data_IF_175840409189
#
_entry.id   IF_175840409189
#
_cell.length_a   1.000
_cell.length_b   1.000
_cell.length_c   1.000
_cell.angle_alpha   90.00
_cell.angle_beta   90.00
_cell.angle_gamma   90.00
#
_symmetry.space_group_name_H-M   'P 1'
#
loop_
_entity.id
_entity.type
_entity.pdbx_description
1 polymer ?
#
# COMPACT_ATOMS: atom_id res chain seq x y z
N UNK A 1 -9.77 10.18 4.61
CA UNK A 1 -10.04 9.15 3.76
C UNK A 1 -9.75 10.02 2.69
N UNK A 2 -10.57 9.43 1.65
CA UNK A 2 -10.51 9.77 -0.14
C UNK A 2 -11.86 9.62 -0.39
N UNK A 3 -12.88 10.39 -0.41
CA UNK A 3 -13.91 10.12 -1.28
C UNK A 3 -14.54 11.44 -2.45
N UNK A 4 -14.13 10.99 -3.87
CA UNK A 4 -14.20 11.36 -4.70
C UNK A 4 -15.32 12.32 -4.73
N UNK A 5 -15.84 13.84 -5.44
CA UNK A 5 -16.69 14.17 -5.53
C UNK A 5 -17.37 13.82 -7.21
N UNK A 6 -18.76 13.08 -7.05
CA UNK A 6 -19.19 12.50 -8.12
C UNK A 6 -20.40 13.16 -8.77
N UNK A 7 -20.66 13.29 -10.09
CA UNK A 7 -22.15 14.55 -10.46
C UNK A 7 -23.34 13.30 -9.23
N UNK A 8 -23.95 14.73 -9.05
CA UNK A 8 -25.49 14.66 -8.16
C UNK A 8 -25.86 13.46 -7.23
N UNK A 9 -24.16 13.42 -6.18
CA UNK A 9 -24.08 12.58 -5.11
C UNK A 9 -25.30 12.84 -3.99
N UNK A 10 -25.28 14.08 -4.06
CA UNK A 10 -26.37 15.23 -3.23
C UNK A 10 -27.32 14.51 -3.20
N UNK A 11 -28.05 13.76 -4.68
CA UNK A 11 -29.50 13.36 -5.06
C UNK A 11 -29.65 12.25 -4.58
N UNK A 12 -28.72 11.33 -4.24
CA UNK A 12 -28.87 10.03 -3.57
C UNK A 12 -29.48 9.96 -2.39
N UNK A 13 -30.96 9.25 -2.14
CA UNK A 13 -31.90 9.19 -1.24
C UNK A 13 -31.51 8.26 0.25
N UNK A 14 -30.40 7.50 0.08
CA UNK A 14 -30.49 6.69 0.45
C UNK A 14 -28.86 6.84 1.59
N UNK A 15 -28.54 6.46 2.42
CA UNK A 15 -27.29 6.94 3.07
C UNK A 15 -25.57 6.66 2.64
N UNK A 16 -24.64 7.27 2.86
CA UNK A 16 -23.80 7.43 2.24
C UNK A 16 -22.52 7.22 3.31
N UNK A 17 -21.19 6.05 2.98
CA UNK A 17 -20.46 5.95 4.43
C UNK A 17 -19.05 5.37 4.02
N UNK A 18 -18.15 6.58 4.40
CA UNK A 18 -17.23 5.78 4.24
C UNK A 18 -15.82 5.21 5.11
N UNK A 19 -15.26 4.20 4.75
CA UNK A 19 -15.47 3.19 5.87
C UNK A 19 -14.17 3.75 7.27
N UNK A 20 -13.24 4.45 6.64
CA UNK A 20 -12.51 5.08 8.01
C UNK A 20 -13.73 6.12 9.44
N UNK A 21 -14.83 6.54 8.70
CA UNK A 21 -15.46 7.10 9.71
C UNK A 21 -17.01 6.35 9.30
N UNK A 22 -16.59 5.24 9.86
CA UNK A 22 -17.77 4.09 9.87
C UNK A 22 -18.79 4.53 11.12
N UNK A 23 -20.28 4.51 10.82
CA UNK A 23 -21.11 4.73 11.68
C UNK A 23 -21.12 3.95 12.94
N UNK A 24 -21.66 3.38 13.93
CA UNK A 24 -21.21 2.68 14.82
C UNK A 24 -23.07 1.83 15.38
N UNK A 25 -23.82 2.85 14.49
CA UNK A 25 -25.06 2.38 14.25
C UNK A 25 -25.54 2.32 13.32
N UNK A 26 -24.74 1.48 12.03
CA UNK A 26 -25.01 1.74 10.74
C UNK A 26 -25.65 0.55 10.58
N UNK A 27 -26.88 0.22 10.51
CA UNK A 27 -28.06 -1.15 10.36
C UNK A 27 -27.97 -1.22 9.13
N UNK A 28 -27.16 -2.20 8.15
CA UNK A 28 -27.27 -3.11 6.90
C UNK A 28 -27.97 -4.21 6.45
N UNK A 29 -28.93 -4.78 7.70
CA UNK A 29 -29.66 -6.28 7.65
C UNK A 29 -30.80 -5.34 6.81
N UNK A 30 -30.68 -6.56 5.59
CA UNK A 30 -32.08 -6.40 4.67
C UNK A 30 -31.71 -5.62 3.70
N UNK A 31 -30.22 -4.67 3.64
CA UNK A 31 -30.61 -3.57 2.80
C UNK A 31 -29.95 -4.08 1.60
N UNK A 32 -29.54 -3.37 0.60
CA UNK A 32 -28.87 -3.18 -0.90
C UNK A 32 -27.41 -2.36 -0.71
N UNK A 33 -26.55 -3.01 -0.63
CA UNK A 33 -25.55 -2.13 -0.38
C UNK A 33 -24.47 -1.83 -1.50
N UNK A 34 -23.88 -0.70 -2.02
CA UNK A 34 -23.47 -0.52 -3.12
C UNK A 34 -21.60 -0.36 -2.55
N UNK A 35 -20.82 -1.33 -2.30
CA UNK A 35 -19.13 -0.86 -1.96
C UNK A 35 -18.61 -0.12 -3.46
N UNK A 36 -18.11 0.94 -3.19
CA UNK A 36 -17.28 1.49 -4.87
C UNK A 36 -15.79 1.34 -4.22
N UNK A 37 -15.58 0.66 -4.80
CA UNK A 37 -13.47 0.82 -4.59
C UNK A 37 -13.05 -1.20 -4.76
N UNK A 38 -11.96 -1.28 -5.28
CA UNK A 38 -11.63 -2.67 -5.49
C UNK A 38 -10.05 -2.87 -4.26
N UNK A 39 -9.52 -1.93 -3.43
CA UNK A 39 -8.68 -2.07 -3.04
C UNK A 39 -9.06 -2.90 -1.70
N UNK A 40 -7.71 -3.33 -0.97
CA UNK A 40 -8.35 -3.82 0.64
C UNK A 40 -9.33 -4.17 1.55
N UNK A 41 -9.83 -2.46 1.66
CA UNK A 41 -10.92 -2.18 2.12
C UNK A 41 -11.77 -2.96 1.70
N UNK A 42 -12.19 -2.69 0.32
CA UNK A 42 -13.35 -3.60 0.12
C UNK A 42 -13.23 -4.70 -0.12
N UNK A 43 -11.92 -5.79 -0.18
CA UNK A 43 -11.79 -7.20 0.44
C UNK A 43 -12.31 -7.63 0.77
N UNK A 44 -12.07 -7.03 1.84
CA UNK A 44 -12.52 -7.53 3.48
C UNK A 44 -14.19 -6.71 3.83
N UNK A 45 -14.45 -6.00 3.26
CA UNK A 45 -15.47 -5.68 3.45
C UNK A 45 -16.56 -6.22 3.11
N UNK A 46 -16.49 -6.57 1.98
CA UNK A 46 -17.76 -7.29 1.36
C UNK A 46 -17.72 -8.66 1.48
N UNK A 47 -16.90 -9.35 1.79
CA UNK A 47 -17.41 -10.74 2.16
C UNK A 47 -17.99 -10.39 3.80
N UNK A 48 -17.38 -9.59 4.64
CA UNK A 48 -17.76 -9.30 6.25
C UNK A 48 -19.50 -8.86 6.00
N UNK A 49 -19.61 -8.88 5.13
CA UNK A 49 -21.61 -8.03 4.92
C UNK A 49 -22.76 -8.70 4.49
N UNK A 50 -21.83 -9.59 2.95
CA UNK A 50 -22.43 -10.52 2.48
C UNK A 50 -23.31 -11.17 3.06
N UNK A 51 -23.09 -11.71 4.14
CA UNK A 51 -23.63 -12.62 4.73
C UNK A 51 -25.62 -12.43 5.26
N UNK A 52 -25.25 -10.89 5.59
CA UNK A 52 -26.23 -10.34 6.52
C UNK A 52 -27.03 -9.16 5.86
N UNK A 53 -26.59 -8.50 4.67
CA UNK A 53 -27.44 -7.32 4.14
C UNK A 53 -28.69 -8.33 2.70
N UNK A 54 -29.50 -7.84 2.03
CA UNK A 54 -30.03 -8.83 1.50
C UNK A 54 -29.40 -8.47 0.36
N UNK A 55 -28.24 -7.84 -0.50
CA UNK A 55 -27.60 -8.13 -1.31
C UNK A 55 -26.48 -7.17 -1.25
N UNK A 56 -25.24 -7.23 -1.65
CA UNK A 56 -24.01 -6.59 -1.81
C UNK A 56 -23.53 -6.65 -3.45
N UNK A 57 -23.28 -5.19 -4.02
CA UNK A 57 -22.63 -5.14 -5.12
C UNK A 57 -21.27 -4.43 -4.21
N UNK A 58 -19.73 -4.94 -5.85
CA UNK A 58 -18.75 -4.73 -5.66
C UNK A 58 -18.77 -3.34 -6.83
N UNK A 59 -18.69 -2.33 -7.07
CA UNK A 59 -18.35 -1.57 -7.76
C UNK A 59 -16.86 -0.87 -8.03
N UNK A 60 -16.40 -1.53 -8.72
CA UNK A 60 -14.91 -1.09 -9.42
C UNK A 60 -15.00 -0.56 -10.50
N UNK A 61 -13.66 0.01 -10.46
CA UNK A 61 -13.26 1.00 -11.87
C UNK A 61 -12.23 0.06 -12.60
N UNK A 62 -11.30 0.05 -11.64
CA UNK A 62 -10.00 -1.02 -12.03
C UNK A 62 -9.64 -1.98 -11.30
N UNK A 63 -9.81 -3.13 -12.11
CA UNK A 63 -9.49 -4.63 -10.93
C UNK A 63 -8.03 -4.42 -10.27
N UNK A 64 -8.34 -5.59 -9.27
CA UNK A 64 -6.78 -5.81 -8.73
C UNK A 64 -6.44 -7.34 -8.21
N UNK A 65 -5.16 -7.42 -8.23
CA UNK A 65 -5.14 -8.87 -8.01
C UNK A 65 -5.31 -9.05 -6.83
N UNK A 66 -5.81 -10.47 -6.41
CA UNK A 66 -6.22 -11.30 -5.07
C UNK A 66 -5.26 -12.38 -4.85
N UNK A 67 -4.92 -12.34 -3.99
CA UNK A 67 -4.20 -14.14 -3.42
C UNK A 67 -5.23 -14.52 -2.41
N UNK A 68 -6.20 -15.74 -2.71
CA UNK A 68 -6.48 -17.07 -2.14
C UNK A 68 -6.05 -17.56 -1.39
N UNK A 69 -6.11 -17.64 -0.19
CA UNK A 69 -5.14 -18.77 0.84
C UNK A 69 -5.71 -18.70 2.23
N UNK A 70 -5.74 -20.01 2.72
CA UNK A 70 -5.87 -20.18 4.13
C UNK A 70 -5.05 -19.54 4.87
N UNK A 71 -6.05 -18.47 6.17
CA UNK A 71 -5.15 -17.82 7.14
C UNK A 71 -4.08 -18.46 7.77
N UNK A 72 -3.26 -19.36 8.15
CA UNK A 72 -2.48 -20.34 8.59
C UNK A 72 -1.20 -19.87 8.04
N UNK A 73 -0.79 -21.12 9.01
CA UNK A 73 0.95 -21.19 8.42
C UNK A 73 1.39 -22.70 8.88
N UNK A 74 1.36 -23.26 7.58
CA UNK A 74 1.62 -24.38 7.91
C UNK A 74 3.00 -25.09 8.39
N UNK A 75 4.38 -24.44 7.64
CA UNK A 75 5.59 -24.71 8.25
C UNK A 75 5.15 -24.42 9.70
N UNK A 76 4.52 -22.99 10.52
CA UNK A 76 5.06 -23.22 11.48
C UNK A 76 4.07 -24.09 12.30
N UNK A 77 3.02 -24.34 11.83
CA UNK A 77 2.09 -25.62 12.51
C UNK A 77 2.85 -27.36 12.73
N UNK A 78 3.52 -27.25 11.55
CA UNK A 78 4.25 -28.48 10.97
C UNK A 78 5.21 -28.58 12.09
N UNK A 79 5.99 -27.51 12.45
CA UNK A 79 7.21 -27.34 13.60
C UNK A 79 6.85 -27.73 14.73
N UNK A 80 5.89 -27.06 15.12
CA UNK A 80 4.78 -26.89 16.25
C UNK A 80 4.42 -28.64 16.99
N UNK A 81 3.77 -29.06 16.23
CA UNK A 81 3.77 -30.39 15.76
C UNK A 81 4.88 -31.42 16.43
N UNK A 82 6.37 -31.25 15.60
CA UNK A 82 6.99 -31.68 16.00
C UNK A 82 8.36 -30.87 17.51
N UNK A 83 7.31 -29.85 18.20
CA UNK A 83 8.35 -30.47 19.59
C UNK A 83 9.18 -28.96 19.12
N UNK A 84 9.24 -28.20 18.20
CA UNK A 84 10.05 -27.06 17.94
C UNK A 84 9.66 -25.74 18.76
N UNK A 85 10.76 -25.44 19.62
CA UNK A 85 10.83 -24.23 20.19
C UNK A 85 10.45 -23.16 19.72
N UNK A 86 9.26 -22.17 20.62
CA UNK A 86 8.26 -20.74 19.50
C UNK A 86 10.01 -19.81 18.75
N UNK A 87 10.69 -19.85 19.57
CA UNK A 87 11.68 -19.03 19.31
C UNK A 87 12.37 -19.61 17.70
N UNK A 88 12.78 -20.51 17.97
CA UNK A 88 13.17 -21.41 16.44
C UNK A 88 12.00 -21.23 15.66
N UNK A 89 10.29 -21.52 16.14
CA UNK A 89 9.22 -21.37 14.83
C UNK A 89 9.57 -20.41 14.26
N UNK A 90 9.23 -19.25 15.10
CA UNK A 90 9.44 -17.63 14.27
C UNK A 90 10.17 -17.08 13.85
N UNK A 91 11.88 -17.74 14.39
CA UNK A 91 12.94 -17.41 13.12
C UNK A 91 12.49 -18.35 11.87
N UNK A 92 12.53 -19.21 11.82
CA UNK A 92 12.36 -20.24 10.74
C UNK A 92 11.15 -19.71 9.84
N UNK A 93 9.80 -19.66 10.28
CA UNK A 93 9.26 -19.04 9.67
C UNK A 93 9.13 -17.65 8.76
N UNK A 94 9.61 -16.33 9.71
CA UNK A 94 10.08 -15.15 9.37
C UNK A 94 11.14 -15.33 8.02
N UNK A 95 11.89 -16.32 7.90
CA UNK A 95 12.86 -16.58 7.17
C UNK A 95 12.25 -16.83 5.69
N UNK A 96 11.47 -17.76 5.81
CA UNK A 96 10.79 -18.41 4.79
C UNK A 96 9.94 -17.24 4.21
N UNK A 97 8.61 -16.36 5.22
CA UNK A 97 8.21 -15.51 4.37
C UNK A 97 8.99 -14.26 3.49
N UNK A 98 10.04 -13.82 4.36
CA UNK A 98 11.00 -13.19 4.01
C UNK A 98 11.45 -13.19 2.50
N UNK A 99 11.78 -14.72 2.08
CA UNK A 99 12.20 -15.67 1.05
C UNK A 99 10.95 -15.50 0.06
N UNK A 100 10.01 -16.13 0.20
CA UNK A 100 8.90 -16.39 -0.69
C UNK A 100 8.41 -14.83 -1.35
N UNK A 101 8.41 -13.88 -0.40
CA UNK A 101 8.27 -12.86 -1.01
C UNK A 101 9.07 -11.92 -1.58
N UNK A 102 10.90 -11.93 -1.53
CA UNK A 102 11.21 -11.35 -2.23
C UNK A 102 11.60 -12.03 -3.71
N UNK A 103 11.31 -13.58 -3.40
CA UNK A 103 11.18 -14.32 -4.80
C UNK A 103 9.89 -13.86 -5.49
N UNK A 104 8.42 -13.75 -5.15
CA UNK A 104 7.30 -13.65 -5.51
C UNK A 104 8.04 -11.76 -6.02
N UNK A 105 8.23 -11.34 -5.66
CA UNK A 105 8.25 -9.78 -5.95
C UNK A 105 9.68 -9.65 -7.43
N UNK A 106 10.19 -10.56 -7.04
CA UNK A 106 11.35 -10.79 -8.27
C UNK A 106 11.00 -10.94 -9.71
N UNK A 107 9.72 -12.21 -9.54
CA UNK A 107 8.98 -13.21 -10.43
C UNK A 107 8.07 -12.02 -11.05
N UNK A 108 7.31 -11.20 -10.31
CA UNK A 108 6.81 -10.08 -10.86
C UNK A 108 7.34 -9.04 -11.68
N UNK A 109 8.57 -8.90 -12.11
CA UNK A 109 9.50 -7.98 -13.21
C UNK A 109 9.96 -8.78 -13.85
N UNK A 110 10.30 -10.16 -13.48
CA UNK A 110 11.04 -10.82 -14.23
C UNK A 110 10.37 -11.66 -15.17
N UNK A 111 8.94 -12.08 -14.61
CA UNK A 111 8.17 -12.91 -15.03
C UNK A 111 6.73 -12.96 -15.09
N UNK A 112 6.24 -11.39 -15.39
CA UNK A 112 5.31 -10.66 -15.06
C UNK A 112 3.90 -11.33 -15.14
N UNK A 113 4.23 -11.91 -16.85
CA UNK A 113 2.53 -13.44 -17.16
C UNK A 113 2.55 -13.88 -16.58
N UNK A 114 4.09 -14.64 -16.17
CA UNK A 114 3.72 -16.06 -15.31
C UNK A 114 2.81 -16.01 -13.91
N UNK A 115 3.44 -14.59 -13.47
CA UNK A 115 2.77 -14.26 -11.92
C UNK A 115 1.45 -13.99 -12.50
N UNK A 116 1.03 -12.87 -13.21
CA UNK A 116 -0.57 -12.71 -13.70
C UNK A 116 -1.30 -14.05 -14.11
N UNK A 117 -0.70 -15.34 -14.67
CA UNK A 117 -1.66 -16.57 -14.65
C UNK A 117 -1.72 -17.23 -14.07
N UNK A 118 -0.69 -17.16 -12.98
CA UNK A 118 -0.75 -18.12 -11.40
C UNK A 118 -1.51 -17.12 -10.30
N UNK A 119 -1.83 -15.77 -10.46
CA UNK A 119 -2.77 -15.26 -9.56
C UNK A 119 -4.33 -15.51 -10.26
N UNK A 120 -4.22 -15.31 -11.39
CA UNK A 120 -5.95 -15.85 -11.92
C UNK A 120 -6.03 -17.02 -11.55
N UNK A 121 -5.09 -18.09 -12.18
CA UNK A 121 -5.86 -19.43 -12.05
C UNK A 121 -6.12 -19.91 -10.51
N UNK A 122 -5.73 -18.85 -9.31
CA UNK A 122 -6.22 -18.95 -8.05
C UNK A 122 -7.80 -18.24 -7.90
N UNK A 123 -8.00 -17.55 -8.60
CA UNK A 123 -9.33 -17.09 -8.27
C UNK A 123 -9.80 -17.89 -9.30
N UNK A 124 -9.86 -18.46 -10.66
CA UNK A 124 -10.47 -18.97 -11.58
C UNK A 124 -10.61 -20.74 -10.54
N UNK A 125 -10.24 -21.00 -9.46
CA UNK A 125 -10.94 -22.01 -8.50
C UNK A 125 -12.22 -21.65 -7.72
N UNK A 126 -12.59 -20.57 -7.93
CA UNK A 126 -13.96 -19.94 -7.11
C UNK A 126 -14.72 -19.83 -8.09
N UNK A 127 -14.50 -19.46 -9.31
CA UNK A 127 -15.69 -18.40 -10.16
C UNK A 127 -15.28 -18.90 -11.55
N UNK A 128 -16.18 -18.64 -12.19
CA UNK A 128 -15.78 -19.26 -14.17
C UNK A 128 -15.29 -17.87 -14.54
N UNK A 129 -14.55 -18.69 -15.54
CA UNK A 129 -13.72 -17.97 -16.26
C UNK A 129 -14.03 -16.32 -16.90
N UNK A 130 -15.44 -16.53 -17.24
CA UNK A 130 -15.74 -14.76 -18.00
C UNK A 130 -16.11 -14.21 -17.12
N UNK A 131 -16.25 -14.85 -15.92
CA UNK A 131 -16.00 -13.75 -14.41
C UNK A 131 -14.75 -13.44 -14.34
N UNK A 132 -13.86 -13.95 -13.98
CA UNK A 132 -12.34 -13.82 -14.03
C UNK A 132 -11.39 -12.89 -14.95
N UNK A 133 -12.47 -13.09 -16.45
CA UNK A 133 -11.22 -11.96 -17.33
C UNK A 133 -12.59 -11.11 -17.08
N UNK A 134 -13.44 -10.38 -16.92
CA UNK A 134 -14.71 -9.85 -16.63
C UNK A 134 -13.88 -8.60 -15.85
N UNK A 135 -13.89 -9.29 -14.40
CA UNK A 135 -14.36 -8.26 -12.92
C UNK A 135 -12.83 -8.72 -12.69
N UNK A 136 -11.63 -9.71 -12.84
CA UNK A 136 -10.67 -9.79 -12.28
C UNK A 136 -9.07 -10.27 -13.03
N UNK A 137 -9.09 -9.28 -13.78
CA UNK A 137 -7.90 -9.11 -14.83
C UNK A 137 -7.28 -7.54 -14.82
N UNK A 138 -6.50 -7.60 -13.89
CA UNK A 138 -6.01 -6.15 -14.10
C UNK A 138 -5.12 -5.64 -15.34
N UNK A 139 -4.80 -4.38 -15.19
CA UNK A 139 -4.24 -4.04 -16.80
C UNK A 139 -2.65 -3.94 -16.60
N UNK A 140 -2.34 -3.55 -15.10
CA UNK A 140 -0.73 -3.51 -14.54
C UNK A 140 -0.30 -4.65 -14.45
N UNK A 141 1.00 -4.73 -14.21
CA UNK A 141 2.15 -5.98 -13.75
C UNK A 141 1.45 -6.46 -12.33
N UNK A 142 1.61 -7.66 -11.80
CA UNK A 142 1.65 -7.86 -10.40
C UNK A 142 2.78 -7.19 -9.83
N UNK A 143 2.20 -7.06 -8.47
CA UNK A 143 2.56 -5.80 -7.57
C UNK A 143 3.32 -4.55 -8.08
N UNK A 144 2.35 -3.60 -9.17
CA UNK A 144 2.46 -2.75 -9.33
C UNK A 144 1.62 -1.74 -8.43
N UNK A 145 1.01 -2.76 -8.17
CA UNK A 145 0.11 -1.76 -7.21
C UNK A 145 -0.11 -3.59 -6.03
N UNK A 146 -0.27 -2.70 -4.58
CA UNK A 146 -0.59 -3.84 -3.16
C UNK A 146 -1.98 -5.01 -3.80
N UNK A 147 -1.06 -5.97 -4.00
CA UNK A 147 -2.20 -7.91 -3.64
C UNK A 147 -3.04 -7.58 -2.64
N UNK A 148 -3.69 -7.81 -2.85
CA UNK A 148 -4.64 -8.24 -1.44
C UNK A 148 -5.16 -9.62 -1.13
N UNK A 149 -4.60 -10.18 0.05
CA UNK A 149 -4.41 -11.69 0.47
C UNK A 149 -6.11 -11.76 1.02
N UNK A 150 -6.94 -12.65 0.43
CA UNK A 150 -8.16 -12.53 0.55
C UNK A 150 -8.33 -14.25 1.57
N UNK A 151 -8.59 -14.28 3.01
CA UNK A 151 -8.84 -15.34 3.38
C UNK A 151 -9.56 -16.49 3.15
N UNK A 152 -9.51 -17.55 2.93
CA UNK A 152 -10.23 -18.82 2.08
C UNK A 152 -10.65 -18.25 0.58
N UNK A 153 -10.47 -17.03 0.21
CA UNK A 153 -11.17 -16.99 -0.95
C UNK A 153 -12.87 -16.60 -0.59
N UNK A 154 -12.86 -16.03 0.39
CA UNK A 154 -14.46 -15.33 0.85
C UNK A 154 -15.11 -14.52 -0.01
N UNK A 155 -14.31 -13.70 -0.13
CA UNK A 155 -15.09 -12.80 -1.40
C UNK A 155 -15.71 -13.48 -2.82
N UNK A 156 -14.40 -14.19 -3.00
CA UNK A 156 -14.95 -15.57 -4.40
C UNK A 156 -16.38 -16.35 -3.51
N UNK A 157 -16.29 -17.01 -2.55
CA UNK A 157 -16.96 -17.41 -2.22
C UNK A 157 -18.40 -16.58 -2.52
N UNK A 158 -18.66 -15.67 -2.03
CA UNK A 158 -19.88 -14.74 -1.54
C UNK A 158 -20.06 -14.26 -3.03
N UNK A 159 -19.34 -14.33 -3.56
CA UNK A 159 -19.23 -14.35 -5.26
C UNK A 159 -20.44 -15.61 -6.15
N UNK A 160 -20.01 -16.74 -5.76
CA UNK A 160 -20.03 -17.39 -6.37
C UNK A 160 -21.52 -17.87 -6.19
N UNK A 161 -21.86 -18.17 -4.64
CA UNK A 161 -22.97 -18.09 -3.92
C UNK A 161 -23.77 -17.26 -3.91
N UNK A 162 -23.59 -16.12 -5.07
CA UNK A 162 -24.90 -15.15 -5.39
C UNK A 162 -25.36 -14.07 -4.32
N UNK A 163 -24.34 -14.39 -3.55
CA UNK A 163 -25.04 -12.88 -1.75
C UNK A 163 -24.17 -11.86 -2.41
N UNK A 164 -23.16 -12.27 -3.08
CA UNK A 164 -22.73 -10.83 -3.89
C UNK A 164 -22.60 -10.56 -5.16
N UNK A 165 -22.29 -9.38 -6.03
CA UNK A 165 -21.94 -9.25 -7.21
C UNK A 165 -20.69 -8.84 -7.31
N UNK A 166 -19.72 -8.13 -8.78
CA UNK A 166 -19.07 -7.50 -8.77
C UNK A 166 -19.57 -6.50 -10.14
N UNK A 167 -19.32 -5.86 -10.87
CA UNK A 167 -19.08 -5.01 -11.54
C UNK A 167 -17.56 -4.12 -11.82
N UNK A 168 -17.85 -4.34 -12.73
CA UNK A 168 -16.22 -3.17 -13.34
C UNK A 168 -16.91 -2.01 -14.68
N UNK A 169 -17.04 -1.02 -13.89
CA UNK A 169 -17.54 0.17 -14.97
C UNK A 169 -17.10 1.45 -14.75
N UNK A 170 -17.22 2.65 -15.28
CA UNK A 170 -17.27 4.03 -14.40
C UNK A 170 -18.70 4.73 -14.14
N UNK A 171 -18.50 5.07 -13.25
CA UNK A 171 -19.79 6.03 -12.68
C UNK A 171 -19.97 7.05 -13.26
N UNK A 172 -20.95 7.29 -14.23
CA UNK A 172 -21.63 8.54 -14.63
C UNK A 172 -22.30 9.64 -13.95
N UNK A 173 -23.09 9.28 -13.20
CA UNK A 173 -23.31 10.11 -12.23
C UNK A 173 -24.12 9.50 -10.98
N UNK A 174 -24.67 9.71 -9.88
CA UNK A 174 -25.51 9.39 -8.39
C UNK A 174 -27.25 9.39 -9.27
N UNK A 175 -27.98 8.65 -8.57
CA UNK A 175 -29.65 8.93 -8.85
C UNK A 175 -30.06 8.76 -7.74
N UNK A 176 -31.21 9.26 -7.40
CA UNK A 176 -32.19 8.94 -5.81
C UNK A 176 -31.73 7.74 -5.60
N UNK A 177 -31.81 7.11 -6.38
CA UNK A 177 -32.19 5.25 -5.42
C UNK A 177 -30.72 4.49 -5.98
N UNK A 178 -29.61 5.19 -6.33
CA UNK A 178 -28.18 4.14 -6.73
C UNK A 178 -27.03 5.20 -7.61
N UNK A 179 -26.96 4.40 -8.14
CA UNK A 179 -25.79 4.84 -9.34
C UNK A 179 -26.07 4.21 -10.30
N UNK A 180 -26.16 5.35 -11.47
CA UNK A 180 -25.89 5.45 -13.07
C UNK A 180 -24.30 5.02 -13.48
N UNK A 181 -24.21 3.95 -14.08
CA UNK A 181 -22.95 3.55 -15.02
C UNK A 181 -23.03 4.31 -16.47
N UNK A 182 -21.74 4.64 -16.75
CA UNK A 182 -21.26 4.84 -18.37
C UNK A 182 -22.23 3.79 -19.02
N UNK A 183 -22.00 2.47 -18.60
CA UNK A 183 -22.79 1.78 -19.84
C UNK A 183 -24.22 2.14 -19.76
N UNK A 184 -24.97 2.54 -19.00
CA UNK A 184 -26.02 2.88 -18.93
C UNK A 184 -27.05 2.13 -18.12
N UNK A 185 -26.26 1.14 -17.10
CA UNK A 185 -27.00 0.08 -16.05
C UNK A 185 -27.26 0.35 -14.73
N UNK A 186 -28.20 0.72 -14.36
CA UNK A 186 -27.88 1.34 -13.05
C UNK A 186 -28.06 0.13 -11.85
N UNK A 187 -27.00 1.18 -10.56
CA UNK A 187 -26.88 -0.03 -9.53
C UNK A 187 -28.34 0.65 -8.39
N UNK A 188 -28.85 0.22 -8.23
CA UNK A 188 -29.75 0.72 -6.90
C UNK A 188 -29.45 -0.03 -5.56
N UNK A 189 -28.95 1.18 -4.32
CA UNK A 189 -28.50 0.06 -3.22
C UNK A 189 -29.30 1.64 -1.88
N UNK A 190 -29.04 0.66 -1.13
CA UNK A 190 -29.75 1.79 0.43
C UNK A 190 -28.53 2.37 1.30
N UNK A 191 -27.58 2.13 0.63
CA UNK A 191 -26.35 2.69 1.61
C UNK A 191 -25.03 1.97 0.45
N UNK A 192 -24.57 3.33 0.22
CA UNK A 192 -23.00 3.31 -0.55
C UNK A 192 -21.99 3.52 0.01
N UNK A 193 -21.01 2.41 -0.03
CA UNK A 193 -19.80 2.78 0.98
C UNK A 193 -18.83 2.90 -0.24
N UNK A 194 -17.72 4.30 0.03
CA UNK A 194 -17.06 4.89 -0.61
C UNK A 194 -15.31 4.09 -0.16
N UNK A 195 -15.34 2.73 -0.20
CA UNK A 195 -14.00 2.07 0.09
C UNK A 195 -12.67 2.56 -1.00
N UNK A 196 -12.70 3.69 -1.10
CA UNK A 196 -12.03 4.33 -2.70
C UNK A 196 -10.59 5.03 -1.81
N UNK A 197 -9.99 4.50 -0.68
CA UNK A 197 -9.08 4.62 -0.10
C UNK A 197 -8.56 6.07 0.79
N UNK A 198 -7.31 6.32 0.68
CA UNK A 198 -6.97 8.03 1.21
C UNK A 198 -6.51 8.85 0.43
N UNK A 199 -6.30 9.97 1.48
CA UNK A 199 -5.07 10.78 0.75
C UNK A 199 -3.88 10.67 1.59
N UNK A 200 -2.66 10.69 1.30
CA UNK A 200 -1.15 10.18 2.45
C UNK A 200 -1.31 11.51 2.86
N UNK A 201 -1.16 11.58 3.77
CA UNK A 201 -0.89 12.62 5.12
C UNK A 201 1.31 12.39 5.41
N UNK A 202 1.54 13.15 4.34
CA UNK A 202 2.84 13.23 4.37
C UNK A 202 3.94 13.96 5.61
N UNK A 203 3.91 12.99 6.07
CA UNK A 203 4.93 13.29 7.45
C UNK A 203 4.14 14.34 8.42
N UNK A 204 2.61 13.52 8.50
CA UNK A 204 1.53 13.60 9.43
C UNK A 204 0.97 15.00 10.03
N UNK A 205 0.61 15.64 8.42
CA UNK A 205 -0.23 17.07 8.41
C UNK A 205 0.70 17.91 9.51
N UNK A 206 2.07 18.04 9.81
CA UNK A 206 2.71 18.98 10.55
C UNK A 206 3.32 19.89 9.43
N UNK A 207 3.19 20.56 10.40
CA UNK A 207 3.54 21.90 9.51
C UNK A 207 5.27 22.09 10.28
N UNK A 208 6.30 22.07 9.21
CA UNK A 208 7.94 22.13 9.61
C UNK A 208 8.01 23.34 9.23
N UNK A 209 9.15 24.08 10.00
CA UNK A 209 9.80 25.45 9.89
C UNK A 209 11.20 25.17 9.99
N UNK A 210 12.24 25.65 9.12
CA UNK A 210 13.65 25.97 9.42
C UNK A 210 13.85 27.33 9.35
N UNK A 211 14.11 27.95 10.80
CA UNK A 211 14.32 29.34 11.32
C UNK A 211 13.02 30.02 10.70
N UNK A 212 11.98 29.92 10.96
CA UNK A 212 10.27 30.49 10.79
C UNK A 212 10.19 30.78 9.78
N UNK A 213 10.95 29.75 8.25
CA UNK A 213 10.55 29.82 7.37
C UNK A 213 9.64 28.30 6.85
N UNK A 214 8.73 28.41 6.50
CA UNK A 214 7.95 26.79 6.12
C UNK A 214 8.71 25.94 5.44
N UNK A 215 9.24 24.75 5.92
CA UNK A 215 9.74 23.45 4.99
C UNK A 215 8.63 22.94 3.75
N UNK A 216 9.30 23.41 2.71
CA UNK A 216 8.58 22.25 1.32
C UNK A 216 9.41 21.20 1.21
N UNK A 217 9.19 20.03 1.61
CA UNK A 217 10.10 18.70 1.23
C UNK A 217 9.92 18.58 -0.39
N UNK A 218 8.88 18.76 -1.11
CA UNK A 218 9.76 18.64 -2.10
C UNK A 218 10.34 19.03 -3.16
N UNK A 219 10.90 20.12 -2.25
CA UNK A 219 12.51 20.91 -2.75
C UNK A 219 13.64 20.17 -2.56
N UNK A 220 13.49 19.54 -1.64
CA UNK A 220 14.60 18.31 -1.16
C UNK A 220 14.53 17.09 -1.95
N UNK A 221 15.70 16.52 -1.54
CA UNK A 221 16.21 15.10 -1.85
C UNK A 221 16.48 14.28 -0.46
N UNK A 222 15.71 13.06 -0.55
CA UNK A 222 16.30 11.75 0.54
C UNK A 222 17.74 11.03 0.51
N UNK A 223 18.51 10.95 1.11
CA UNK A 223 19.65 10.15 1.69
C UNK A 223 18.68 9.05 2.06
N UNK A 224 18.52 7.79 1.32
CA UNK A 224 18.43 6.28 1.54
C UNK A 224 16.97 6.60 1.50
N UNK A 225 15.95 7.39 1.38
CA UNK A 225 14.32 7.69 1.77
C UNK A 225 14.66 7.45 3.59
N UNK A 226 15.30 8.22 4.42
CA UNK A 226 15.75 8.24 5.58
C UNK A 226 16.10 9.74 6.03
N UNK A 227 16.84 10.67 5.34
CA UNK A 227 16.97 12.21 5.53
C UNK A 227 16.81 12.97 4.53
N UNK A 228 16.76 14.30 4.56
CA UNK A 228 16.39 15.07 3.36
C UNK A 228 17.65 16.10 3.75
N UNK A 229 17.75 16.58 2.32
CA UNK A 229 19.35 17.67 1.93
C UNK A 229 18.11 19.42 2.53
N UNK A 230 19.57 19.13 3.13
CA UNK A 230 19.16 20.95 3.89
C UNK A 230 17.96 20.71 5.20
N UNK A 231 17.26 19.68 5.65
CA UNK A 231 16.68 19.39 7.14
C UNK A 231 18.23 19.27 8.39
N UNK A 232 17.98 19.80 9.04
CA UNK A 232 18.90 18.98 10.11
C UNK A 232 18.20 18.46 11.03
N UNK A 233 19.06 16.97 11.56
CA UNK A 233 18.78 16.41 12.72
C UNK A 233 17.46 15.81 12.63
N UNK A 234 16.94 15.27 11.51
CA UNK A 234 15.39 14.69 11.17
C UNK A 234 15.60 13.71 10.27
N UNK A 235 15.20 12.34 10.94
CA UNK A 235 15.30 10.60 10.34
C UNK A 235 13.45 10.54 10.57
N UNK A 236 13.16 10.49 9.05
CA UNK A 236 11.90 9.86 8.51
C UNK A 236 11.72 7.96 8.53
N UNK A 237 11.47 7.69 9.37
CA UNK A 237 10.69 6.23 9.35
C UNK A 237 9.80 5.85 8.45
N UNK A 238 10.33 5.20 7.30
CA UNK A 238 9.19 4.72 6.37
C UNK A 238 9.55 3.71 5.79
N UNK A 239 8.79 2.87 5.68
CA UNK A 239 8.55 1.01 5.50
C UNK A 239 8.24 0.52 3.96
N UNK A 240 8.53 -0.42 4.00
CA UNK A 240 8.32 -1.11 2.15
C UNK A 240 7.06 -0.91 1.93
N UNK A 241 6.51 -1.52 0.48
CA UNK A 241 5.18 -1.20 -0.23
C UNK A 241 5.30 -2.90 -0.20
N UNK A 242 5.78 -3.27 0.08
CA UNK A 242 5.70 -4.94 -0.39
C UNK A 242 6.05 -6.10 0.67
N UNK A 243 7.17 -5.47 1.88
CA UNK A 243 7.07 -6.13 2.83
C UNK A 243 7.01 -5.32 4.09
N UNK A 244 6.98 -5.88 5.22
CA UNK A 244 6.66 -5.37 6.64
C UNK A 244 7.22 -4.23 7.25
N UNK A 245 6.46 -2.90 7.07
CA UNK A 245 7.39 -1.58 7.71
C UNK A 245 8.15 -1.67 8.48
N UNK A 246 7.79 -2.74 9.88
CA UNK A 246 8.67 -2.70 10.77
C UNK A 246 10.11 -3.35 10.65
N UNK A 247 10.16 -3.98 9.33
CA UNK A 247 11.41 -4.67 8.90
C UNK A 247 12.48 -3.51 8.43
N UNK A 248 12.05 -2.22 8.32
CA UNK A 248 13.28 -0.95 7.82
C UNK A 248 12.84 -0.11 9.07
N UNK A 249 11.34 -0.41 10.22
CA UNK A 249 12.16 0.37 11.61
C UNK A 249 13.08 -0.06 11.74
N UNK A 250 13.68 -1.57 12.90
CA UNK A 250 14.67 -1.61 13.22
C UNK A 250 15.93 -1.36 12.41
N UNK A 251 16.14 -1.66 11.39
CA UNK A 251 17.50 -0.86 10.44
C UNK A 251 17.56 0.62 10.65
N UNK A 252 16.50 1.35 10.69
CA UNK A 252 16.38 2.92 10.75
C UNK A 252 16.55 3.16 12.37
N UNK A 253 16.49 2.51 12.98
CA UNK A 253 17.02 2.62 14.50
C UNK A 253 18.30 2.57 15.19
N UNK A 254 18.76 1.09 14.61
CA UNK A 254 20.04 0.66 15.05
C UNK A 254 20.83 2.51 14.02
N UNK A 255 20.55 2.85 12.64
CA UNK A 255 21.16 3.89 12.37
C UNK A 255 20.67 4.76 13.18
N UNK A 256 20.10 5.44 13.60
CA UNK A 256 20.04 6.62 14.45
C UNK A 256 20.59 6.38 15.74
N UNK A 257 20.62 5.16 16.52
CA UNK A 257 21.44 5.09 17.79
C UNK A 257 23.04 5.04 17.34
N UNK A 258 23.23 5.02 16.04
CA UNK A 258 25.06 4.76 15.35
C UNK A 258 25.26 6.40 15.21
N UNK A 259 24.36 7.57 14.69
CA UNK A 259 24.20 8.16 13.99
C UNK A 259 23.95 9.37 15.52
N UNK A 260 23.90 9.18 16.81
CA UNK A 260 23.75 9.95 17.75
C UNK A 260 24.89 9.96 18.43
N UNK A 261 25.30 8.16 18.32
CA UNK A 261 27.07 8.27 19.59
C UNK A 261 27.63 8.84 18.85
N UNK A 262 27.96 8.87 17.03
CA UNK A 262 28.80 9.32 16.56
C UNK A 262 28.65 10.95 16.44
N UNK A 263 27.75 11.44 16.29
CA UNK A 263 27.65 12.75 17.01
C UNK A 263 28.48 13.11 18.46
N UNK A 264 27.85 12.54 19.43
CA UNK A 264 28.29 12.61 21.00
C UNK A 264 30.08 12.78 20.64
N UNK A 265 30.35 11.55 19.79
CA UNK A 265 31.94 11.51 20.10
C UNK A 265 32.80 12.74 18.95
N UNK A 266 31.84 13.19 18.48
CA UNK A 266 32.14 14.81 17.52
C UNK A 266 32.00 15.85 18.48
N UNK A 267 31.54 15.48 19.01
CA UNK A 267 30.26 17.22 20.25
C UNK A 267 29.19 17.71 19.23
N UNK A 268 29.52 17.20 17.87
CA UNK A 268 28.41 17.91 16.76
C UNK A 268 26.91 18.19 17.66
N UNK A 269 26.41 19.06 17.21
CA UNK A 269 24.80 19.46 18.06
C UNK A 269 23.96 19.06 16.69
N UNK A 270 24.33 19.45 15.71
CA UNK A 270 23.73 19.28 14.47
C UNK A 270 24.07 18.63 13.46
N UNK A 271 23.47 17.79 12.62
CA UNK A 271 24.12 16.87 11.15
C UNK A 271 22.94 17.01 10.42
N UNK A 272 23.29 17.54 9.08
CA UNK A 272 22.39 17.42 8.21
C UNK A 272 22.87 17.01 6.44
N UNK A 273 21.75 16.60 6.23
CA UNK A 273 22.82 15.46 4.92
C UNK A 273 22.82 16.57 3.45
N UNK A 274 23.40 16.62 2.35
CA UNK A 274 23.67 17.66 1.04
C UNK A 274 24.11 16.35 0.03
N UNK A 275 24.00 17.16 -1.12
CA UNK A 275 24.31 16.29 -2.48
C UNK A 275 26.45 16.35 -2.33
N UNK A 276 26.79 15.00 -2.20
CA UNK A 276 28.29 14.80 -2.81
C UNK A 276 28.52 15.74 -4.02
N UNK A 277 29.40 15.88 -4.09
CA UNK A 277 30.66 17.03 -5.08
C UNK A 277 29.95 16.11 -6.65
N UNK A 278 30.07 15.14 -6.82
CA UNK A 278 30.07 14.12 -7.67
C UNK A 278 28.36 13.98 -8.18
N UNK A 279 27.15 13.95 -7.10
CA UNK A 279 26.14 14.06 -7.54
C UNK A 279 25.08 15.38 -7.61
N UNK A 280 25.96 16.86 -7.96
CA UNK A 280 25.54 17.84 -7.95
C UNK A 280 24.82 18.24 -9.37
N UNK A 281 24.94 17.48 -10.21
CA UNK A 281 24.15 16.97 -11.67
C UNK A 281 23.41 15.68 -11.89
N UNK A 282 22.75 15.38 -10.70
CA UNK A 282 22.15 14.06 -10.75
C UNK A 282 20.85 14.54 -11.71
N UNK A 283 20.19 13.75 -12.27
CA UNK A 283 18.94 13.68 -12.52
C UNK A 283 17.99 13.38 -11.15
N UNK A 284 17.16 14.38 -10.86
CA UNK A 284 16.17 14.55 -10.13
C UNK A 284 14.63 13.95 -10.31
N UNK A 285 14.38 12.86 -9.97
CA UNK A 285 13.32 12.00 -10.18
C UNK A 285 12.06 12.00 -8.57
N UNK A 286 10.89 11.70 -9.17
CA UNK A 286 9.35 11.09 -8.03
C UNK A 286 10.05 10.58 -7.23
N UNK A 287 9.71 10.85 -5.92
CA UNK A 287 10.22 9.80 -4.52
C UNK A 287 10.22 8.50 -5.32
N UNK A 288 9.45 7.82 -5.53
CA UNK A 288 8.93 6.53 -6.21
C UNK A 288 9.03 6.76 -8.09
N UNK A 289 9.46 4.96 -8.30
CA UNK A 289 8.95 5.42 -9.78
C UNK A 289 7.87 4.48 -9.98
N UNK A 290 6.54 5.23 -10.74
CA UNK A 290 5.47 4.96 -10.88
C UNK A 290 5.67 3.50 -11.94
N UNK A 291 6.72 3.17 -12.73
CA UNK A 291 6.63 1.76 -13.20
C UNK A 291 6.56 0.57 -12.18
N UNK A 292 7.45 0.94 -11.23
CA UNK A 292 8.23 0.78 -10.10
C UNK A 292 6.33 0.04 -8.92
N UNK A 293 6.02 1.66 -8.66
CA UNK A 293 4.66 0.85 -7.71
C UNK A 293 4.08 2.24 -7.85
N UNK A 294 2.37 2.52 -8.33
CA UNK A 294 1.51 3.24 -8.52
C UNK A 294 0.47 3.22 -8.11
N UNK A 295 0.03 2.95 -7.13
CA UNK A 295 -1.48 2.93 -6.33
C UNK A 295 -2.07 4.19 -6.12
N UNK A 296 -2.96 4.48 -6.58
CA UNK A 296 -3.53 6.09 -6.62
C UNK A 296 -3.57 6.85 -5.61
N UNK A 297 -3.56 6.35 -4.06
CA UNK A 297 -3.26 7.00 -3.09
C UNK A 297 -2.19 7.66 -3.05
N UNK A 298 -0.73 7.03 -3.84
CA UNK A 298 0.25 7.52 -3.66
C UNK A 298 0.36 8.68 -5.04
N UNK A 299 0.19 8.31 -6.14
CA UNK A 299 -0.09 8.97 -7.41
C UNK A 299 -0.47 10.63 -6.56
N UNK A 300 -1.68 10.72 -5.69
CA UNK A 300 -2.10 11.91 -5.56
C UNK A 300 -1.66 12.46 -4.76
N UNK A 301 -0.25 12.18 -4.20
CA UNK A 301 0.22 13.11 -3.35
C UNK A 301 1.54 13.24 -3.54
N UNK A 302 2.17 12.49 -4.90
CA UNK A 302 3.74 12.55 -5.36
C UNK A 302 4.41 14.07 -5.36
N UNK A 303 3.72 14.79 -5.70
CA UNK A 303 3.94 16.81 -5.65
C UNK A 303 4.54 17.33 -4.49
N UNK A 304 3.74 16.68 -2.90
CA UNK A 304 4.07 16.74 -1.46
C UNK A 304 5.21 16.17 -1.17
N UNK A 305 6.17 14.99 -2.17
CA UNK A 305 6.67 13.91 -1.55
C UNK A 305 8.17 14.29 -1.77
N UNK A 306 9.93 14.26 -1.06
CA UNK A 306 10.89 14.68 -1.43
C UNK A 306 11.17 13.75 -3.43
N UNK A 307 12.10 14.83 -3.70
CA UNK A 307 12.81 14.05 -4.78
C UNK A 307 13.85 12.84 -4.13
N UNK A 308 14.01 11.78 -5.19
CA UNK A 308 15.05 11.25 -5.56
C UNK A 308 16.00 10.92 -6.26
N UNK A 309 17.60 10.92 -6.21
CA UNK A 309 18.76 11.12 -7.57
C UNK A 309 18.43 9.53 -7.76
N UNK A 310 19.20 9.50 -8.70
CA UNK A 310 19.56 8.16 -9.53
C UNK A 310 20.11 7.31 -9.03
N UNK A 311 21.06 7.21 -8.12
CA UNK A 311 21.82 6.49 -7.33
C UNK A 311 21.41 6.21 -6.12
N UNK A 312 21.79 4.91 -5.35
CA UNK A 312 21.17 4.39 -4.79
C UNK A 312 21.26 4.83 -2.94
N UNK A 313 22.34 5.85 -2.82
CA UNK A 313 22.48 6.88 -1.82
C UNK A 313 21.02 7.39 -1.94
N UNK A 314 20.44 8.11 -2.89
CA UNK A 314 19.67 8.88 -3.02
C UNK A 314 18.59 8.34 -3.13
N UNK A 315 17.99 6.40 -3.20
CA UNK A 315 16.82 5.89 -2.84
C UNK A 315 16.49 5.36 -2.32
N UNK A 316 15.01 5.04 -1.82
CA UNK A 316 14.35 4.16 -1.02
C UNK A 316 14.68 3.20 -1.81
N UNK A 317 15.54 1.96 -1.84
CA UNK A 317 15.17 0.98 -2.57
C UNK A 317 14.28 -0.24 -2.67
N UNK A 318 13.26 -0.05 -1.98
CA UNK A 318 11.93 -0.91 -1.25
C UNK A 318 12.94 -2.11 -1.07
N UNK A 319 14.02 -2.34 -0.96
CA UNK A 319 14.62 -4.02 -0.70
C UNK A 319 15.34 -4.05 0.38
N UNK A 320 14.79 -4.81 1.06
CA UNK A 320 15.13 -5.42 2.58
C UNK A 320 16.59 -6.00 2.70
N UNK A 321 16.42 -6.93 1.53
CA UNK A 321 17.60 -7.63 1.73
C UNK A 321 19.26 -6.98 1.55
N UNK A 322 18.58 -5.72 0.46
CA UNK A 322 19.65 -4.77 0.44
C UNK A 322 20.12 -4.29 1.60
N UNK A 323 18.54 -3.52 1.86
CA UNK A 323 19.01 -2.22 2.55
C UNK A 323 19.70 -3.12 4.51
N UNK A 324 19.24 -4.24 4.52
CA UNK A 324 19.85 -4.90 5.83
C UNK A 324 21.38 -4.80 5.75
N UNK A 325 22.61 -4.95 5.11
CA UNK A 325 23.53 -4.61 4.48
C UNK A 325 24.20 -3.80 4.29
N UNK A 326 23.38 -3.17 3.73
CA UNK A 326 23.98 -0.92 3.62
C UNK A 326 23.95 -0.37 4.73
N UNK A 327 22.46 0.00 5.34
CA UNK A 327 22.31 0.42 6.23
C UNK A 327 23.47 0.23 7.65
N UNK A 328 23.98 -0.71 7.84
CA UNK A 328 25.19 -1.17 8.79
C UNK A 328 26.19 -0.46 8.33
N UNK A 329 26.79 -0.59 7.20
CA UNK A 329 27.99 -0.20 6.31
C UNK A 329 27.77 1.26 6.28
N UNK A 330 26.70 2.14 6.43
CA UNK A 330 26.76 3.66 6.21
C UNK A 330 27.89 4.19 6.61
N UNK A 331 28.83 5.11 6.33
CA UNK A 331 30.34 5.69 6.70
C UNK A 331 29.42 6.94 7.25
N UNK A 332 29.49 7.38 8.40
CA UNK A 332 29.07 8.56 8.98
C UNK A 332 30.00 9.80 8.57
N UNK A 333 31.38 9.57 8.24
CA UNK A 333 32.08 10.48 7.94
C UNK A 333 32.45 10.55 6.67
N UNK A 334 30.87 10.18 5.57
CA UNK A 334 30.80 10.13 4.65
C UNK A 334 30.52 11.50 4.06
N UNK A 335 31.14 11.82 2.88
CA UNK A 335 30.98 13.72 2.32
C UNK A 335 29.81 14.03 2.10
N UNK A 336 28.81 13.71 1.78
CA UNK A 336 27.22 13.49 2.35
C UNK A 336 26.79 14.18 3.50
N UNK A 337 27.25 13.79 4.77
CA UNK A 337 27.39 14.23 6.52
C UNK A 337 27.89 15.31 6.96
N UNK A 338 27.57 16.47 7.33
CA UNK A 338 27.80 18.01 7.52
C UNK A 338 27.66 18.02 8.92
N UNK A 339 28.43 18.07 9.78
CA UNK A 339 28.46 18.18 11.04
C UNK A 339 28.81 19.59 11.78
N UNK A 340 27.96 20.40 12.48
CA UNK A 340 27.95 21.68 12.94
C UNK A 340 27.50 21.02 14.99
#
# INVERSE_FOLDING_TARGET
GYTPEWPDMDKFKGKIVHPQTWPEDLDYKGKKVLVIGSGATAATLVPAIAGDCEHVTLLQRSPTYFIPGRNENELADRLRVLGVDETWIHEITRREILHNQAEFTRRSFEEPEVVRKELLDAVRLFLPEETVEKHFTPRYRPWRQRIAFVPDGDIFQGIASGKATVETDEIERFTEKGILLKSGKELEADIIITATGFNLSVLGDIDFDIDGKPLNFADSVTYRGMMFTGVPNMIWIFGYFRASWTLRVDLLGDFVCRLLKHMDEKGAKKVTVALRKEDSNMPLLPWIDPENFNPGYLMRSMDLLPKRGDKPEWQHTQDYWVEKDQLPEVDLDGAEFHYE
#
